data_IF_301643015290
#
_entry.id   IF_301643015290
#
_cell.length_a   1.000
_cell.length_b   1.000
_cell.length_c   1.000
_cell.angle_alpha   90.00
_cell.angle_beta   90.00
_cell.angle_gamma   90.00
#
_symmetry.space_group_name_H-M   'P 1'
#
loop_
_entity.id
_entity.type
_entity.pdbx_description
1 polymer ?
#
# COMPACT_ATOMS: atom_id res chain seq x y z
N UNK A 1 -29.56 -56.91 -55.56
CA UNK A 1 -29.22 -58.78 -55.02
C UNK A 1 -28.34 -58.09 -53.31
N UNK A 2 -29.75 -58.46 -52.76
CA UNK A 2 -30.88 -59.04 -52.32
C UNK A 2 -31.83 -57.67 -52.54
N UNK A 3 -33.04 -57.74 -51.33
CA UNK A 3 -33.97 -59.11 -50.98
C UNK A 3 -33.66 -59.61 -49.74
N UNK A 4 -33.79 -60.49 -48.91
CA UNK A 4 -35.51 -59.82 -48.37
C UNK A 4 -35.31 -60.51 -46.34
N UNK A 5 -36.37 -60.43 -45.66
CA UNK A 5 -37.85 -59.75 -45.59
C UNK A 5 -37.78 -58.76 -44.14
N UNK A 6 -38.76 -58.12 -44.02
CA UNK A 6 -39.98 -58.00 -43.93
C UNK A 6 -40.95 -59.30 -42.30
N UNK A 7 -41.74 -59.31 -42.10
CA UNK A 7 -42.41 -59.90 -41.23
C UNK A 7 -42.32 -59.11 -39.56
N UNK A 8 -43.40 -58.26 -39.01
CA UNK A 8 -44.75 -58.44 -38.19
C UNK A 8 -44.48 -59.25 -36.80
N UNK A 9 -45.64 -58.53 -36.00
CA UNK A 9 -46.44 -57.55 -36.09
C UNK A 9 -47.05 -56.83 -34.59
N UNK A 10 -48.25 -56.36 -34.43
CA UNK A 10 -49.06 -56.09 -33.21
C UNK A 10 -48.17 -55.58 -32.40
N UNK A 11 -48.59 -54.49 -31.45
CA UNK A 11 -49.80 -53.52 -31.84
C UNK A 11 -50.50 -53.58 -30.29
N UNK A 12 -50.61 -52.54 -29.05
CA UNK A 12 -51.79 -52.08 -28.21
C UNK A 12 -51.71 -50.35 -28.16
N UNK A 13 -52.28 -49.52 -28.79
CA UNK A 13 -53.47 -49.15 -28.04
C UNK A 13 -53.93 -48.18 -27.05
N UNK A 14 -54.81 -46.98 -27.10
CA UNK A 14 -54.37 -46.13 -26.08
C UNK A 14 -54.39 -44.86 -26.41
N UNK A 15 -54.86 -43.63 -27.60
CA UNK A 15 -56.38 -43.11 -27.20
C UNK A 15 -56.11 -41.90 -26.83
N UNK A 16 -56.82 -40.75 -26.85
CA UNK A 16 -57.17 -39.73 -26.90
C UNK A 16 -56.25 -38.57 -26.19
N UNK A 17 -56.44 -37.25 -26.49
CA UNK A 17 -57.07 -36.64 -27.32
C UNK A 17 -56.91 -35.43 -28.08
N UNK A 18 -57.51 -34.90 -28.87
CA UNK A 18 -57.73 -33.06 -29.35
C UNK A 18 -57.42 -32.06 -28.10
N UNK A 19 -57.10 -31.48 -27.98
CA UNK A 19 -56.98 -30.24 -27.69
C UNK A 19 -56.21 -29.10 -27.84
N UNK A 20 -57.45 -28.02 -28.77
CA UNK A 20 -56.45 -26.53 -29.26
C UNK A 20 -55.58 -25.81 -28.64
N UNK A 21 -54.47 -26.06 -28.14
CA UNK A 21 -53.80 -24.66 -27.06
C UNK A 21 -53.90 -23.56 -28.08
N UNK A 22 -54.04 -22.16 -27.52
CA UNK A 22 -54.57 -21.11 -27.80
C UNK A 22 -52.94 -20.69 -28.51
N UNK A 23 -53.38 -19.82 -29.92
CA UNK A 23 -51.82 -18.71 -29.51
C UNK A 23 -51.99 -18.08 -29.23
N UNK A 24 -52.96 -17.22 -28.14
CA UNK A 24 -52.44 -16.18 -27.49
C UNK A 24 -51.53 -16.82 -26.39
N UNK A 25 -51.07 -17.98 -25.97
CA UNK A 25 -50.49 -18.64 -24.62
C UNK A 25 -48.98 -18.65 -24.83
N UNK A 26 -48.98 -19.02 -26.37
CA UNK A 26 -47.21 -19.08 -27.03
C UNK A 26 -47.02 -17.41 -27.18
N UNK A 27 -47.78 -16.37 -27.37
CA UNK A 27 -47.51 -15.45 -27.76
C UNK A 27 -47.58 -15.02 -26.09
N UNK A 28 -47.86 -14.73 -25.65
CA UNK A 28 -47.76 -14.34 -23.70
C UNK A 28 -46.48 -14.69 -23.32
N UNK A 29 -46.23 -16.21 -23.48
CA UNK A 29 -45.18 -16.98 -23.08
C UNK A 29 -43.89 -16.26 -24.04
N UNK A 30 -43.47 -16.36 -24.76
CA UNK A 30 -42.89 -14.99 -26.26
C UNK A 30 -42.69 -13.80 -25.46
N UNK A 31 -43.85 -12.81 -25.30
CA UNK A 31 -43.74 -11.67 -24.49
C UNK A 31 -43.12 -11.89 -23.48
N UNK A 32 -43.50 -12.60 -22.23
CA UNK A 32 -42.39 -12.64 -20.99
C UNK A 32 -40.98 -13.25 -20.99
N UNK A 33 -40.68 -14.18 -22.34
CA UNK A 33 -39.40 -14.23 -22.23
C UNK A 33 -38.47 -13.23 -22.55
N UNK A 34 -39.03 -12.29 -24.15
CA UNK A 34 -38.54 -11.37 -24.55
C UNK A 34 -38.74 -9.94 -23.22
N UNK A 35 -39.18 -9.90 -22.04
CA UNK A 35 -39.22 -9.10 -21.16
C UNK A 35 -38.08 -9.57 -20.04
N UNK A 36 -38.09 -10.81 -19.87
CA UNK A 36 -36.74 -11.37 -19.17
C UNK A 36 -35.55 -11.19 -19.67
N UNK A 37 -35.48 -11.33 -20.71
CA UNK A 37 -34.36 -10.91 -21.86
C UNK A 37 -33.93 -9.64 -22.01
N UNK A 38 -34.54 -8.70 -22.03
CA UNK A 38 -34.62 -7.05 -22.28
C UNK A 38 -34.27 -7.09 -20.46
N UNK A 39 -34.60 -7.21 -19.58
CA UNK A 39 -34.19 -6.92 -17.94
C UNK A 39 -32.73 -7.53 -18.24
N UNK A 40 -32.62 -8.44 -18.21
CA UNK A 40 -31.36 -9.41 -18.25
C UNK A 40 -30.37 -8.48 -19.18
N UNK A 41 -30.72 -8.30 -20.15
CA UNK A 41 -29.88 -7.65 -21.04
C UNK A 41 -29.53 -5.82 -20.47
N UNK A 42 -30.70 -5.19 -19.72
CA UNK A 42 -30.56 -3.79 -18.98
C UNK A 42 -28.92 -4.22 -18.06
N UNK A 43 -29.78 -5.01 -17.24
CA UNK A 43 -28.46 -5.51 -15.55
C UNK A 43 -27.18 -5.70 -16.54
N UNK A 44 -26.88 -6.35 -17.47
CA UNK A 44 -25.70 -6.54 -17.76
C UNK A 44 -25.15 -5.11 -18.82
N UNK A 45 -25.49 -4.80 -19.41
CA UNK A 45 -25.88 -3.08 -19.41
C UNK A 45 -25.17 -2.23 -18.17
N UNK A 46 -26.45 -1.98 -17.01
CA UNK A 46 -25.35 -1.52 -15.98
C UNK A 46 -24.15 -1.96 -15.45
N UNK A 47 -24.71 -3.53 -15.46
CA UNK A 47 -22.69 -3.90 -14.41
C UNK A 47 -21.72 -3.55 -15.76
N UNK A 48 -21.82 -3.41 -16.87
CA UNK A 48 -20.65 -2.76 -17.74
C UNK A 48 -20.61 -1.11 -17.58
N UNK A 49 -21.61 -0.29 -17.25
CA UNK A 49 -21.49 0.82 -16.80
C UNK A 49 -20.77 1.24 -15.48
N UNK A 50 -20.87 0.00 -14.25
CA UNK A 50 -20.75 0.16 -12.88
C UNK A 50 -18.94 -0.09 -13.01
N UNK A 51 -18.71 -1.23 -14.12
CA UNK A 51 -16.99 -1.41 -13.96
C UNK A 51 -16.35 -0.35 -14.80
N UNK A 52 -16.92 -0.11 -15.95
CA UNK A 52 -16.68 0.77 -16.38
C UNK A 52 -15.98 2.26 -15.83
N UNK A 53 -16.72 2.66 -14.78
CA UNK A 53 -16.35 3.73 -14.39
C UNK A 53 -15.92 3.77 -13.06
N UNK A 54 -15.64 2.71 -12.81
CA UNK A 54 -14.54 1.76 -11.32
C UNK A 54 -13.07 1.97 -12.08
N UNK A 55 -13.16 1.35 -13.37
CA UNK A 55 -11.81 1.24 -13.83
C UNK A 55 -11.27 2.91 -14.21
N UNK A 56 -12.32 3.95 -14.22
CA UNK A 56 -11.76 4.98 -14.81
C UNK A 56 -11.82 6.04 -13.50
N UNK A 57 -12.14 5.83 -12.68
CA UNK A 57 -11.69 5.73 -11.20
C UNK A 57 -10.60 5.57 -10.80
N UNK A 58 -10.18 4.58 -11.02
CA UNK A 58 -8.88 3.59 -10.25
C UNK A 58 -7.94 4.38 -11.36
N UNK A 59 -7.59 4.65 -13.13
CA UNK A 59 -6.87 5.18 -14.13
C UNK A 59 -6.64 6.64 -12.83
N UNK A 60 -7.76 7.63 -12.99
CA UNK A 60 -8.00 8.88 -12.29
C UNK A 60 -7.37 8.85 -11.11
N UNK A 61 -7.48 7.66 -10.06
CA UNK A 61 -6.34 7.72 -9.04
C UNK A 61 -5.39 7.50 -8.77
N UNK A 62 -4.36 6.83 -10.28
CA UNK A 62 -2.98 6.17 -10.36
C UNK A 62 -2.60 7.28 -10.62
N UNK A 63 -2.93 8.39 -11.61
CA UNK A 63 -2.66 9.49 -12.39
C UNK A 63 -2.59 10.33 -11.03
N UNK A 64 -3.62 10.71 -10.18
CA UNK A 64 -3.70 11.71 -8.96
C UNK A 64 -2.49 11.42 -7.61
N UNK A 65 -2.17 9.79 -7.66
CA UNK A 65 -1.26 9.26 -6.68
C UNK A 65 0.04 9.13 -7.65
N UNK A 66 0.15 10.13 -8.69
CA UNK A 66 1.70 10.63 -9.41
C UNK A 66 2.21 9.45 -10.05
N UNK A 67 2.03 8.17 -9.98
CA UNK A 67 3.00 6.91 -10.33
C UNK A 67 3.53 7.08 -11.37
N UNK A 68 2.22 7.17 -12.17
CA UNK A 68 2.83 7.08 -14.09
C UNK A 68 3.70 8.35 -14.21
N UNK A 69 3.66 9.12 -13.78
CA UNK A 69 5.05 10.28 -14.11
C UNK A 69 6.41 9.73 -13.20
N UNK A 70 6.32 9.49 -12.10
CA UNK A 70 7.56 9.03 -11.53
C UNK A 70 8.07 7.97 -12.11
N UNK A 71 7.19 6.77 -13.02
CA UNK A 71 7.56 5.49 -13.42
C UNK A 71 7.71 5.76 -14.72
N UNK A 72 7.18 6.93 -15.62
CA UNK A 72 8.00 7.15 -17.02
C UNK A 72 9.37 8.05 -16.91
N UNK A 73 9.26 8.86 -15.91
CA UNK A 73 10.78 9.91 -15.40
C UNK A 73 11.38 8.17 -15.01
N UNK A 74 11.58 7.20 -14.58
CA UNK A 74 12.22 6.09 -13.94
C UNK A 74 12.81 5.06 -14.85
N UNK A 75 12.71 4.99 -15.90
CA UNK A 75 12.32 4.60 -17.55
C UNK A 75 13.56 5.08 -18.38
N UNK A 76 13.87 6.33 -18.22
CA UNK A 76 15.08 6.81 -19.20
C UNK A 76 15.97 7.09 -18.09
N UNK A 77 16.52 7.10 -16.72
CA UNK A 77 17.25 6.97 -15.83
C UNK A 77 17.68 5.93 -15.45
N UNK A 78 16.89 4.72 -15.81
CA UNK A 78 17.73 3.12 -15.53
C UNK A 78 18.12 2.70 -17.43
N UNK A 79 17.36 3.19 -18.11
CA UNK A 79 18.08 3.08 -19.32
C UNK A 79 19.37 4.30 -19.05
N UNK A 80 19.67 5.48 -19.10
CA UNK A 80 21.03 5.78 -18.95
C UNK A 80 21.80 5.03 -17.96
N UNK A 81 21.19 4.48 -16.75
CA UNK A 81 22.48 4.21 -15.58
C UNK A 81 22.89 2.77 -16.74
N UNK A 82 21.98 1.77 -17.81
CA UNK A 82 22.71 1.06 -17.94
C UNK A 82 23.77 1.28 -19.45
N UNK A 83 23.37 2.53 -19.65
CA UNK A 83 24.27 3.33 -20.36
C UNK A 83 26.29 3.58 -19.86
N UNK A 84 25.65 3.92 -18.83
CA UNK A 84 27.18 4.20 -18.02
C UNK A 84 27.75 2.85 -17.73
N UNK A 85 27.01 1.75 -17.33
CA UNK A 85 27.21 0.48 -16.99
C UNK A 85 28.45 -0.09 -17.77
N UNK A 86 28.08 0.06 -19.36
CA UNK A 86 28.81 -0.24 -20.30
C UNK A 86 29.93 0.81 -20.83
N UNK A 87 29.80 1.81 -20.81
CA UNK A 87 30.84 2.94 -20.77
C UNK A 87 31.84 3.00 -20.20
N UNK A 88 31.47 2.50 -18.62
CA UNK A 88 32.85 2.52 -17.48
C UNK A 88 33.31 1.12 -17.76
N UNK A 89 32.78 -0.22 -18.39
CA UNK A 89 33.41 -1.03 -18.47
C UNK A 89 34.46 -0.80 -20.05
N UNK A 90 34.00 -0.47 -20.73
CA UNK A 90 34.98 -0.06 -21.77
C UNK A 90 35.88 0.35 -21.81
N UNK A 91 35.61 1.77 -20.86
CA UNK A 91 37.13 2.69 -20.37
C UNK A 91 37.81 1.68 -19.47
N UNK A 92 37.31 1.14 -18.49
CA UNK A 92 37.54 -0.16 -18.21
C UNK A 92 38.49 -0.68 -18.51
N UNK A 93 38.32 -1.68 -19.73
CA UNK A 93 38.78 -2.49 -20.84
C UNK A 93 39.77 -1.55 -21.79
N UNK A 94 39.82 -0.66 -21.85
CA UNK A 94 40.74 0.34 -22.48
C UNK A 94 42.30 0.68 -22.09
N UNK A 95 41.76 1.35 -20.47
CA UNK A 95 42.70 1.51 -19.74
C UNK A 95 43.09 0.80 -19.54
N UNK A 96 43.22 -0.43 -18.88
CA UNK A 96 43.60 -2.13 -19.02
C UNK A 96 44.64 -2.01 -20.17
N UNK A 97 43.99 -2.10 -21.45
CA UNK A 97 44.83 -2.54 -22.28
C UNK A 97 46.37 -1.29 -22.71
N UNK A 98 45.97 -0.03 -22.37
CA UNK A 98 46.04 1.04 -22.93
C UNK A 98 47.64 0.56 -21.33
N UNK A 99 47.26 0.59 -20.40
CA UNK A 99 48.91 0.15 -19.36
C UNK A 99 49.18 -1.30 -19.82
N UNK A 100 48.90 -2.29 -20.51
CA UNK A 100 49.76 -3.61 -20.64
C UNK A 100 50.42 -2.93 -21.81
N UNK A 101 50.12 -2.06 -22.75
CA UNK A 101 50.58 -1.80 -23.50
C UNK A 101 52.05 -1.04 -22.98
N UNK A 102 51.72 -0.12 -22.11
CA UNK A 102 53.00 0.81 -21.57
C UNK A 102 53.85 0.12 -20.73
N UNK A 103 53.03 -0.72 -20.14
CA UNK A 103 54.22 -2.08 -19.65
C UNK A 103 55.30 -2.69 -19.68
N UNK A 104 54.27 -3.05 -21.70
CA UNK A 104 55.43 -4.15 -22.50
C UNK A 104 56.30 -3.02 -23.13
N UNK A 105 56.27 -1.72 -23.51
CA UNK A 105 57.03 -0.82 -23.89
C UNK A 105 58.12 -0.50 -22.88
N UNK A 106 57.67 -0.30 -21.41
CA UNK A 106 58.64 -0.32 -20.43
C UNK A 106 59.77 -1.77 -20.39
N UNK A 107 59.01 -2.61 -20.45
CA UNK A 107 59.85 -3.94 -20.54
C UNK A 107 60.84 -4.23 -21.85
N UNK A 108 60.19 -3.65 -22.73
CA UNK A 108 60.89 -4.10 -24.31
C UNK A 108 62.22 -2.65 -23.87
N UNK A 109 62.22 -1.36 -23.55
CA UNK A 109 63.07 -0.37 -22.95
C UNK A 109 64.45 -1.09 -22.23
N UNK A 110 63.74 -1.83 -20.99
CA UNK A 110 64.30 -1.93 -20.38
C UNK A 110 65.04 -3.35 -20.52
N UNK A 111 65.03 -4.14 -21.22
CA UNK A 111 65.84 -5.40 -21.55
C UNK A 111 66.85 -5.03 -22.78
N UNK A 112 66.40 -3.62 -23.74
CA UNK A 112 67.26 -2.93 -24.63
C UNK A 112 68.22 -2.57 -24.19
N UNK A 113 68.30 -1.48 -22.97
CA UNK A 113 69.17 -1.23 -22.14
C UNK A 113 70.05 -2.67 -21.62
N UNK A 114 69.50 -3.03 -21.16
CA UNK A 114 70.13 -4.28 -20.30
C UNK A 114 70.91 -5.47 -21.09
N UNK A 115 71.03 -5.19 -22.54
CA UNK A 115 71.34 -5.87 -23.93
C UNK A 115 72.55 -4.50 -24.55
N UNK A 116 72.52 -3.98 -23.85
CA UNK A 116 73.82 -2.67 -24.43
C UNK A 116 73.79 -2.73 -25.99
N UNK A 117 73.15 -1.95 -26.23
CA UNK A 117 72.79 -1.66 -28.07
C UNK A 117 73.02 0.02 -27.96
N UNK A 118 74.21 -0.05 -27.87
CA UNK A 118 74.45 1.82 -28.05
C UNK A 118 74.53 1.57 -29.46
N UNK A 119 73.54 2.45 -30.26
CA UNK A 119 73.14 3.26 -31.28
C UNK A 119 73.04 4.82 -31.18
N UNK A 120 73.63 5.56 -32.07
CA UNK A 120 74.16 6.92 -31.81
C UNK A 120 72.84 7.91 -31.17
N UNK A 121 72.39 8.29 -30.17
CA UNK A 121 71.66 9.09 -29.78
C UNK A 121 73.03 9.86 -28.91
N UNK A 122 72.74 11.36 -29.32
CA UNK A 122 73.99 11.77 -28.38
C UNK A 122 73.12 11.73 -26.60
N UNK A 123 74.06 12.18 -25.86
CA UNK A 123 74.09 11.99 -24.41
C UNK A 123 72.54 13.34 -24.04
N UNK A 124 73.12 14.60 -24.79
CA UNK A 124 72.01 15.51 -24.56
C UNK A 124 70.45 15.31 -25.08
N UNK A 125 70.33 14.07 -26.21
CA UNK A 125 69.24 14.03 -26.57
C UNK A 125 68.30 12.75 -25.68
N UNK A 126 69.32 12.05 -25.00
CA UNK A 126 68.47 11.00 -24.32
C UNK A 126 67.75 12.25 -23.07
N UNK A 127 68.80 12.91 -22.57
CA UNK A 127 68.49 13.11 -21.24
C UNK A 127 67.17 14.41 -21.68
N UNK A 128 67.28 14.82 -22.51
CA UNK A 128 66.09 15.94 -22.89
C UNK A 128 64.69 14.60 -22.98
N UNK A 129 64.59 13.46 -23.51
CA UNK A 129 63.97 12.14 -23.59
C UNK A 129 63.36 11.98 -23.12
N UNK A 130 64.65 11.90 -21.50
CA UNK A 130 64.08 11.22 -20.06
C UNK A 130 63.62 12.33 -19.60
N UNK A 131 63.72 13.62 -19.36
CA UNK A 131 63.03 14.74 -18.60
C UNK A 131 61.66 14.76 -19.69
N UNK A 132 61.29 14.81 -20.68
CA UNK A 132 60.22 14.87 -21.24
C UNK A 132 59.48 13.99 -20.66
N UNK A 133 59.89 12.78 -20.83
CA UNK A 133 58.94 11.24 -20.03
C UNK A 133 59.04 11.43 -18.72
N UNK A 134 59.45 12.10 -17.86
CA UNK A 134 59.72 12.36 -16.49
C UNK A 134 58.23 13.27 -15.89
N UNK A 135 57.94 14.76 -17.15
CA UNK A 135 57.15 15.60 -16.54
C UNK A 135 55.85 15.10 -17.36
N UNK A 136 56.11 13.96 -18.43
CA UNK A 136 54.75 13.05 -18.79
C UNK A 136 54.27 12.81 -17.71
N UNK A 137 55.10 11.65 -17.13
CA UNK A 137 54.94 10.68 -15.57
C UNK A 137 54.36 11.49 -15.13
N UNK A 138 54.81 13.03 -14.09
CA UNK A 138 54.22 13.83 -13.02
C UNK A 138 53.20 14.48 -13.31
N UNK A 139 53.03 14.81 -14.89
CA UNK A 139 51.36 15.39 -15.15
C UNK A 139 50.45 14.18 -15.62
N UNK A 140 50.67 13.19 -15.58
CA UNK A 140 49.97 12.06 -15.43
C UNK A 140 49.67 11.38 -14.16
N UNK A 141 50.53 11.19 -13.39
CA UNK A 141 50.31 11.36 -12.14
C UNK A 141 49.72 12.53 -10.74
N UNK A 142 49.75 13.52 -11.52
CA UNK A 142 48.65 15.03 -11.12
C UNK A 142 47.55 15.10 -11.72
N UNK A 143 47.20 14.24 -12.81
CA UNK A 143 46.00 13.97 -13.11
C UNK A 143 45.00 12.85 -12.43
N UNK A 144 45.93 11.72 -12.11
CA UNK A 144 45.48 10.86 -11.51
C UNK A 144 45.41 11.35 -9.91
N UNK A 145 45.91 12.32 -9.47
CA UNK A 145 45.91 12.57 -7.72
C UNK A 145 44.65 13.17 -7.92
N UNK A 146 44.32 14.23 -9.45
CA UNK A 146 43.12 14.86 -9.25
C UNK A 146 41.82 14.13 -9.22
N UNK A 147 41.29 13.01 -10.01
CA UNK A 147 40.48 11.94 -10.23
C UNK A 147 40.44 11.33 -9.29
N UNK A 148 41.39 10.52 -8.48
CA UNK A 148 41.07 10.46 -6.86
C UNK A 148 40.70 11.38 -6.01
N UNK A 149 40.99 12.44 -5.73
CA UNK A 149 39.95 13.30 -5.36
C UNK A 149 38.75 13.42 -5.58
N UNK A 150 38.06 13.60 -6.93
CA UNK A 150 36.98 13.65 -7.76
C UNK A 150 36.28 12.13 -7.17
N UNK A 151 37.14 10.79 -7.26
CA UNK A 151 36.29 9.83 -6.94
C UNK A 151 35.95 9.77 -5.24
N UNK A 152 36.42 10.24 -4.08
CA UNK A 152 36.49 10.17 -3.02
C UNK A 152 35.29 11.06 -2.77
N UNK A 153 35.53 12.44 -3.32
CA UNK A 153 34.40 13.27 -3.23
C UNK A 153 33.02 12.92 -3.95
N UNK A 154 32.54 12.16 -4.90
CA UNK A 154 31.23 11.36 -5.18
C UNK A 154 31.31 10.25 -4.26
N UNK A 155 31.95 9.39 -3.72
CA UNK A 155 31.76 8.84 -2.68
C UNK A 155 31.42 8.89 -1.59
N UNK A 156 31.90 10.12 -0.79
CA UNK A 156 31.25 10.43 0.17
C UNK A 156 29.83 11.37 -0.16
N UNK A 157 29.55 11.80 -1.48
CA UNK A 157 28.16 12.24 -1.88
C UNK A 157 27.49 11.07 -1.44
N UNK A 158 27.52 10.01 -2.21
CA UNK A 158 26.88 8.51 -2.40
C UNK A 158 26.89 8.32 -0.95
N UNK A 159 27.57 8.43 -0.03
CA UNK A 159 27.70 7.70 1.39
C UNK A 159 26.74 8.56 2.75
N UNK A 160 26.54 9.91 1.97
CA UNK A 160 25.88 11.31 2.42
C UNK A 160 24.40 10.48 2.28
N UNK A 161 23.61 9.87 1.28
CA UNK A 161 22.42 9.71 1.36
C UNK A 161 22.29 7.71 1.14
N UNK A 162 21.22 8.03 2.29
CA UNK A 162 20.68 6.74 2.89
C UNK A 162 20.69 5.62 2.00
N UNK A 163 20.74 4.12 2.77
CA UNK A 163 20.77 3.11 1.77
C UNK A 163 19.84 2.63 1.93
N UNK A 164 18.98 1.98 1.03
CA UNK A 164 17.38 0.91 0.75
C UNK A 164 17.18 0.59 2.33
N UNK A 165 18.46 -0.28 2.67
CA UNK A 165 18.09 -0.98 4.23
C UNK A 165 18.66 -0.18 5.67
N UNK A 166 18.72 1.29 5.03
CA UNK A 166 18.39 2.17 6.28
C UNK A 166 17.24 3.08 6.30
N UNK A 167 16.64 3.14 4.67
CA UNK A 167 15.35 3.54 4.80
C UNK A 167 14.23 3.18 5.06
N UNK A 168 14.16 1.47 5.01
CA UNK A 168 13.61 0.67 5.75
C UNK A 168 13.38 0.55 7.06
N UNK A 169 14.68 0.45 7.53
CA UNK A 169 14.68 0.81 9.30
C UNK A 169 14.35 1.97 9.68
N UNK A 170 14.38 2.94 9.26
CA UNK A 170 13.57 4.64 9.38
C UNK A 170 11.85 4.46 9.63
N UNK A 171 11.40 4.01 8.00
CA UNK A 171 10.01 3.46 8.46
C UNK A 171 9.61 2.78 9.38
N UNK A 172 10.64 1.57 9.79
CA UNK A 172 9.94 0.44 10.82
C UNK A 172 9.81 1.57 12.04
N UNK A 173 11.04 1.94 12.44
CA UNK A 173 11.24 3.06 13.47
C UNK A 173 10.44 4.05 13.49
N UNK A 174 9.98 4.31 12.46
CA UNK A 174 8.66 5.46 13.03
C UNK A 174 7.60 4.85 12.67
N UNK A 175 6.97 3.99 12.36
CA UNK A 175 6.01 2.55 12.66
C UNK A 175 5.97 2.83 14.02
N UNK A 176 6.93 2.34 14.60
CA UNK A 176 7.17 1.63 15.86
C UNK A 176 6.91 2.86 17.23
N UNK A 177 7.63 3.61 16.75
CA UNK A 177 7.24 5.82 17.19
C UNK A 177 5.91 5.66 17.20
N UNK A 178 5.34 6.03 16.23
CA UNK A 178 3.70 6.22 15.90
C UNK A 178 2.89 5.76 16.74
N UNK A 179 2.93 4.07 16.61
CA UNK A 179 2.48 3.20 17.68
C UNK A 179 3.04 3.87 19.47
N UNK A 180 3.56 4.00 19.71
CA UNK A 180 4.04 4.69 21.01
C UNK A 180 3.41 6.07 21.24
N UNK A 181 3.37 6.84 20.61
CA UNK A 181 2.72 8.36 20.60
C UNK A 181 1.34 8.03 20.75
N UNK A 182 0.31 7.10 20.14
CA UNK A 182 -0.87 6.51 19.83
C UNK A 182 -1.16 6.01 21.06
N UNK A 183 -0.62 5.30 21.48
CA UNK A 183 -0.60 4.44 23.10
C UNK A 183 -0.78 5.64 24.52
N UNK A 184 0.10 6.25 23.87
CA UNK A 184 0.33 7.58 25.33
C UNK A 184 -0.89 8.49 25.19
N UNK A 185 -1.22 8.78 23.95
CA UNK A 185 -2.31 9.66 23.77
C UNK A 185 -3.78 8.85 24.23
N UNK A 186 -3.73 7.21 23.82
CA UNK A 186 -4.96 7.01 24.69
C UNK A 186 -4.80 6.85 25.93
N UNK A 187 -3.59 6.24 27.07
CA UNK A 187 -3.67 6.74 28.24
C UNK A 187 -4.01 7.87 28.96
N UNK A 188 -3.40 8.94 28.10
CA UNK A 188 -3.75 10.37 28.83
C UNK A 188 -4.95 10.65 28.77
N UNK A 189 -6.00 10.42 27.30
CA UNK A 189 -7.86 10.29 27.46
C UNK A 189 -8.15 9.69 28.17
N UNK A 190 -7.37 8.90 28.47
CA UNK A 190 -8.09 7.56 29.74
C UNK A 190 -8.01 8.15 30.86
N UNK A 191 -6.78 8.79 31.19
CA UNK A 191 -6.65 9.15 32.95
C UNK A 191 -7.31 10.44 32.94
N UNK A 192 -7.94 11.26 31.45
CA UNK A 192 -8.59 12.83 31.38
C UNK A 192 -10.17 12.33 31.67
N UNK A 193 -10.63 11.42 30.96
CA UNK A 193 -11.76 10.67 31.38
C UNK A 193 -12.40 10.11 32.68
N UNK A 194 -11.10 9.45 33.43
CA UNK A 194 -11.40 8.98 34.63
C UNK A 194 -11.24 10.25 35.44
N UNK A 195 -10.56 11.40 35.55
CA UNK A 195 -10.16 12.31 36.21
C UNK A 195 -12.03 13.43 36.27
N UNK A 196 -12.48 13.54 35.05
CA UNK A 196 -13.59 13.95 34.84
C UNK A 196 -14.44 13.45 35.83
N UNK A 197 -14.96 12.28 35.25
CA UNK A 197 -15.95 11.11 35.94
C UNK A 197 -15.76 11.29 37.60
N UNK A 198 -14.39 11.32 38.07
CA UNK A 198 -14.25 11.60 39.31
C UNK A 198 -14.68 12.51 40.12
N UNK A 199 -14.05 13.58 39.08
CA UNK A 199 -14.28 15.12 39.37
C UNK A 199 -16.34 14.97 39.67
N UNK A 200 -17.12 14.85 38.77
CA UNK A 200 -18.13 14.87 38.65
C UNK A 200 -19.22 13.86 39.59
N UNK A 201 -18.23 12.71 39.89
CA UNK A 201 -19.19 12.07 41.42
C UNK A 201 -18.78 12.75 42.84
N UNK A 202 -17.77 13.34 42.97
CA UNK A 202 -17.56 14.41 43.77
C UNK A 202 -18.38 15.44 43.62
N UNK A 203 -18.45 16.32 43.05
CA UNK A 203 -19.20 17.35 42.73
C UNK A 203 -20.97 17.01 42.65
N UNK A 204 -21.43 15.90 43.13
CA UNK A 204 -22.78 15.16 43.06
C UNK A 204 -22.96 14.21 44.64
N UNK A 205 -21.62 13.94 45.03
CA UNK A 205 -21.79 13.77 46.72
C UNK A 205 -21.78 14.84 47.62
N UNK A 206 -20.66 15.97 46.84
CA UNK A 206 -20.91 17.53 47.45
C UNK A 206 -22.27 17.73 47.86
N UNK A 207 -23.45 17.48 46.37
CA UNK A 207 -24.69 18.24 46.40
C UNK A 207 -25.31 17.59 47.53
N UNK A 208 -25.22 16.29 47.21
CA UNK A 208 -26.26 15.06 48.53
C UNK A 208 -25.99 15.64 49.60
N UNK A 209 -24.31 15.51 49.88
CA UNK A 209 -24.04 16.44 51.30
C UNK A 209 -24.74 17.44 51.77
N UNK A 210 -25.14 18.61 51.09
CA UNK A 210 -25.34 19.98 51.35
C UNK A 210 -26.91 19.50 51.03
N UNK A 211 -27.34 18.61 50.60
CA UNK A 211 -29.39 18.03 51.13
C UNK A 211 -29.82 17.61 51.83
N UNK A 212 -28.32 16.62 52.49
CA UNK A 212 -28.77 15.86 53.61
C UNK A 212 -28.69 17.44 54.98
N UNK A 213 -27.56 17.92 54.40
CA UNK A 213 -27.27 19.33 55.98
C UNK A 213 -28.40 19.83 55.98
N UNK A 214 -29.20 20.07 54.75
CA UNK A 214 -30.45 20.80 54.33
C UNK A 214 -31.51 20.68 55.23
N UNK A 215 -31.15 18.93 55.16
CA UNK A 215 -32.31 18.37 55.43
C UNK A 215 -32.64 18.16 56.99
N UNK A 216 -31.08 17.97 57.41
CA UNK A 216 -31.11 17.69 59.13
C UNK A 216 -31.31 18.86 59.73
N UNK A 217 -31.01 20.04 59.60
CA UNK A 217 -30.99 21.52 59.99
C UNK A 217 -32.66 22.04 60.22
N UNK A 218 -33.08 21.86 59.31
CA UNK A 218 -34.42 22.27 58.95
C UNK A 218 -35.75 21.49 59.44
N UNK A 219 -35.29 19.82 59.48
CA UNK A 219 -36.32 19.08 60.37
C UNK A 219 -37.15 19.33 61.09
N UNK A 220 -36.47 19.80 62.82
CA UNK A 220 -37.23 19.92 64.03
C UNK A 220 -38.03 20.98 63.82
N UNK A 221 -37.56 22.48 62.97
CA UNK A 221 -38.29 23.34 63.01
C UNK A 221 -39.99 23.09 62.10
N UNK A 222 -39.57 22.56 60.95
CA UNK A 222 -40.27 22.37 60.16
C UNK A 222 -41.62 20.94 60.07
N UNK A 223 -41.23 19.58 60.83
CA UNK A 223 -41.96 18.74 61.63
C UNK A 223 -42.70 19.07 62.43
N UNK A 224 -42.93 20.01 63.39
CA UNK A 224 -43.50 20.09 64.30
C UNK A 224 -45.02 21.03 63.77
N UNK A 225 -44.88 21.83 63.04
CA UNK A 225 -46.42 22.30 62.30
C UNK A 225 -46.81 21.50 61.37
N UNK A 226 -48.09 21.09 60.98
CA UNK A 226 -48.92 20.80 59.75
C UNK A 226 -48.34 21.28 58.77
N UNK A 227 -48.28 22.55 58.81
CA UNK A 227 -48.61 23.09 57.56
C UNK A 227 -46.40 23.16 56.93
N UNK A 228 -45.90 22.92 58.12
CA UNK A 228 -44.13 22.49 57.38
C UNK A 228 -44.26 21.29 56.92
N UNK A 229 -44.99 20.01 57.61
CA UNK A 229 -44.95 19.22 57.00
C UNK A 229 -45.61 18.93 55.47
N UNK A 230 -46.17 19.62 55.32
CA UNK A 230 -46.46 19.92 53.64
C UNK A 230 -45.60 20.04 52.80
N UNK A 231 -44.92 21.12 53.39
CA UNK A 231 -43.87 21.66 52.43
C UNK A 231 -42.49 20.79 52.81
N UNK A 232 -42.14 20.05 53.48
CA UNK A 232 -41.27 19.22 53.42
C UNK A 232 -41.60 18.10 52.45
N UNK A 233 -42.24 17.91 52.58
CA UNK A 233 -42.67 17.05 51.47
C UNK A 233 -43.05 17.24 49.85
N UNK A 234 -43.39 18.42 49.65
CA UNK A 234 -43.64 19.16 48.74
C UNK A 234 -41.88 19.56 47.56
N UNK A 235 -40.76 19.78 48.19
CA UNK A 235 -39.85 20.02 48.73
C UNK A 235 -39.12 18.87 48.27
N UNK A 236 -39.60 17.94 49.51
CA UNK A 236 -38.60 16.16 48.64
C UNK A 236 -39.03 16.16 47.54
N UNK A 237 -40.34 16.03 47.29
CA UNK A 237 -40.61 15.52 45.71
C UNK A 237 -40.47 16.28 44.81
N UNK A 238 -39.96 17.91 44.83
CA UNK A 238 -39.42 18.49 43.75
C UNK A 238 -38.04 17.75 43.57
N UNK A 239 -37.38 17.70 44.49
CA UNK A 239 -35.62 16.93 44.27
C UNK A 239 -35.92 15.93 43.66
N UNK A 240 -36.46 14.80 44.20
CA UNK A 240 -36.60 13.84 43.35
C UNK A 240 -37.28 13.57 41.78
N UNK A 241 -38.07 15.05 41.58
CA UNK A 241 -38.29 15.20 40.11
C UNK A 241 -37.18 15.38 39.54
N UNK A 242 -36.62 16.48 40.08
CA UNK A 242 -35.00 17.00 39.74
C UNK A 242 -34.08 16.17 39.13
N UNK A 243 -34.38 15.53 40.26
CA UNK A 243 -33.39 14.38 39.95
C UNK A 243 -33.52 13.37 38.96
N UNK A 244 -35.12 12.70 38.61
CA UNK A 244 -35.03 11.77 37.84
C UNK A 244 -35.09 12.10 36.70
N UNK A 245 -35.10 13.62 36.35
CA UNK A 245 -35.22 14.14 35.39
C UNK A 245 -33.79 14.36 34.70
N UNK A 246 -32.32 14.60 35.51
CA UNK A 246 -31.62 14.78 35.63
C UNK A 246 -30.95 13.36 34.85
N UNK A 247 -31.05 12.16 35.54
CA UNK A 247 -31.42 10.69 35.34
C UNK A 247 -31.41 10.71 34.04
N UNK A 248 -33.00 11.01 33.32
CA UNK A 248 -33.07 10.70 32.20
C UNK A 248 -32.87 11.05 31.03
N UNK A 249 -32.40 12.14 31.14
CA UNK A 249 -31.22 13.56 30.16
C UNK A 249 -30.12 12.20 29.86
N UNK A 250 -29.21 12.01 31.32
CA UNK A 250 -27.86 11.30 31.28
C UNK A 250 -28.13 9.83 30.29
N UNK A 251 -29.59 9.30 30.90
CA UNK A 251 -29.63 8.01 30.30
C UNK A 251 -29.99 7.98 28.78
N UNK A 252 -30.48 9.10 27.80
CA UNK A 252 -30.33 9.33 26.91
C UNK A 252 -29.35 9.88 26.14
N UNK A 253 -28.07 10.43 26.39
CA UNK A 253 -27.19 10.60 25.93
C UNK A 253 -26.29 9.52 25.85
N UNK A 254 -26.47 8.76 26.77
CA UNK A 254 -25.50 7.46 26.78
C UNK A 254 -25.40 6.37 25.95
N UNK A 255 -27.32 6.70 25.37
CA UNK A 255 -28.16 5.75 24.40
C UNK A 255 -27.34 6.27 22.74
N UNK A 256 -27.27 7.51 22.65
CA UNK A 256 -27.11 8.36 21.80
C UNK A 256 -25.39 7.99 21.55
N UNK A 257 -24.64 7.93 22.21
CA UNK A 257 -23.26 7.55 21.98
C UNK A 257 -22.98 6.38 21.85
N UNK A 258 -23.43 5.75 22.69
CA UNK A 258 -23.48 4.14 22.30
C UNK A 258 -24.11 3.58 21.14
N UNK A 259 -25.00 4.24 20.41
CA UNK A 259 -25.40 4.30 19.23
C UNK A 259 -23.84 4.80 17.61
N UNK A 260 -23.52 5.69 18.12
CA UNK A 260 -22.66 6.22 17.33
C UNK A 260 -20.98 5.82 18.01
N UNK A 261 -21.07 5.19 18.39
CA UNK A 261 -19.61 4.13 19.22
C UNK A 261 -20.00 2.46 18.25
N UNK A 262 -21.35 2.26 18.20
CA UNK A 262 -21.62 1.10 17.57
C UNK A 262 -22.03 1.63 16.35
N UNK A 263 -22.03 2.43 15.58
CA UNK A 263 -21.94 2.54 14.19
C UNK A 263 -20.56 2.96 13.82
N UNK A 264 -20.20 3.31 14.81
CA UNK A 264 -18.65 3.66 14.30
C UNK A 264 -17.90 2.08 13.71
N UNK A 265 -17.59 1.58 15.22
CA UNK A 265 -17.77 -0.01 15.25
C UNK A 265 -17.68 -1.03 14.02
N UNK A 266 -18.93 -0.78 13.88
CA UNK A 266 -19.44 -1.50 12.23
C UNK A 266 -18.80 -1.07 10.87
N UNK A 267 -18.57 -0.19 10.81
CA UNK A 267 -18.32 0.75 10.23
C UNK A 267 -16.35 0.52 9.53
N UNK A 268 -15.90 0.22 10.62
CA UNK A 268 -14.42 -0.18 11.07
C UNK A 268 -14.45 -1.90 10.86
N UNK A 269 -15.25 -2.20 11.21
CA UNK A 269 -15.00 -4.22 11.12
C UNK A 269 -15.63 -4.18 9.43
N UNK A 270 -16.35 -3.62 8.73
CA UNK A 270 -17.06 -3.51 7.39
C UNK A 270 -15.53 -3.28 6.14
N UNK A 271 -14.80 -2.03 6.89
CA UNK A 271 -13.35 -1.65 5.93
C UNK A 271 -12.38 -3.01 6.49
N UNK A 272 -12.14 -3.27 7.92
CA UNK A 272 -11.06 -4.35 7.69
C UNK A 272 -11.75 -5.26 7.32
N UNK A 273 -12.63 -6.54 7.31
CA UNK A 273 -13.03 -7.41 6.49
C UNK A 273 -12.96 -7.13 4.99
N UNK A 274 -13.36 -6.05 4.29
CA UNK A 274 -12.72 -5.78 2.87
C UNK A 274 -10.93 -5.43 2.47
N UNK A 275 -10.36 -4.81 3.10
CA UNK A 275 -9.11 -4.61 3.17
C UNK A 275 -8.20 -6.05 3.23
N UNK A 276 -9.44 -7.02 4.27
CA UNK A 276 -8.52 -8.80 4.49
C UNK A 276 -9.02 -9.48 2.58
N UNK A 277 -9.93 -8.60 2.23
CA UNK A 277 -10.58 -9.87 0.97
C UNK A 277 -9.63 -8.56 -0.12
N UNK A 278 -9.43 -7.53 -0.18
CA UNK A 278 -8.44 -7.24 -0.72
C UNK A 278 -6.47 -7.70 -1.10
N UNK A 279 -6.19 -7.66 0.35
CA UNK A 279 -4.96 -8.87 0.67
C UNK A 279 -4.88 -9.78 -0.04
N UNK A 280 -5.52 -10.90 0.91
CA UNK A 280 -6.12 -12.10 -0.45
C UNK A 280 -6.12 -12.08 -1.99
N UNK A 281 -6.81 -11.22 -2.25
CA UNK A 281 -6.70 -10.60 -4.00
C UNK A 281 -5.20 -10.99 -4.77
N UNK A 282 -5.03 -9.62 -3.94
CA UNK A 282 -3.30 -8.86 -4.51
C UNK A 282 -2.53 -10.76 -4.05
N UNK A 283 -2.43 -11.06 -2.97
CA UNK A 283 -1.99 -12.00 -3.31
C UNK A 283 -1.66 -13.55 -3.91
N UNK A 284 -3.31 -13.21 -4.49
CA UNK A 284 -3.50 -14.67 -5.58
C UNK A 284 -3.03 -14.06 -6.84
N UNK A 285 -2.61 -12.53 -6.85
CA UNK A 285 -2.47 -11.78 -8.06
C UNK A 285 -0.89 -12.05 -8.04
N UNK A 286 -0.20 -11.80 -7.08
CA UNK A 286 1.20 -12.15 -7.17
C UNK A 286 1.56 -13.57 -7.58
N UNK A 287 0.83 -14.92 -6.86
CA UNK A 287 1.16 -15.68 -7.45
C UNK A 287 1.56 -15.97 -8.74
N UNK A 288 0.33 -15.76 -9.49
CA UNK A 288 -0.09 -15.83 -10.51
C UNK A 288 0.96 -15.17 -11.44
N UNK A 289 1.25 -14.16 -11.20
CA UNK A 289 2.59 -13.10 -11.92
C UNK A 289 3.51 -14.25 -11.60
N UNK A 290 4.26 -14.82 -10.86
CA UNK A 290 5.30 -15.38 -10.24
C UNK A 290 5.18 -16.90 -11.40
N UNK A 291 4.02 -17.21 -11.80
CA UNK A 291 3.94 -18.55 -12.40
C UNK A 291 3.90 -18.22 -13.88
N UNK A 292 3.35 -16.83 -14.74
CA UNK A 292 3.45 -15.97 -15.63
C UNK A 292 5.03 -16.40 -15.97
N UNK A 293 6.11 -15.51 -15.25
CA UNK A 293 7.50 -15.05 -15.29
C UNK A 293 7.88 -16.69 -15.46
N UNK A 294 7.91 -17.37 -14.41
CA UNK A 294 8.36 -18.73 -14.94
C UNK A 294 8.49 -19.34 -16.07
N UNK A 295 6.89 -19.24 -16.28
CA UNK A 295 6.27 -20.03 -17.80
C UNK A 295 7.16 -19.09 -18.96
N UNK A 296 7.64 -17.63 -18.92
CA UNK A 296 7.66 -16.52 -19.81
C UNK A 296 9.41 -17.36 -19.59
N UNK A 297 10.24 -17.48 -18.58
CA UNK A 297 11.57 -18.31 -18.77
C UNK A 297 11.75 -19.14 -19.38
N UNK A 298 10.88 -19.92 -19.23
CA UNK A 298 10.92 -21.50 -20.04
C UNK A 298 10.40 -21.28 -21.69
N UNK A 299 9.91 -20.37 -21.93
CA UNK A 299 9.57 -20.00 -23.61
C UNK A 299 11.05 -19.80 -23.87
N UNK A 300 11.36 -18.63 -23.17
CA UNK A 300 12.48 -17.56 -23.82
C UNK A 300 13.78 -18.62 -23.95
N UNK A 301 14.29 -19.86 -22.97
CA UNK A 301 14.86 -20.99 -22.73
C UNK A 301 14.67 -21.71 -23.86
N UNK A 302 13.52 -22.20 -24.24
CA UNK A 302 13.17 -23.03 -25.09
C UNK A 302 13.39 -22.53 -26.37
N UNK A 303 13.03 -21.59 -26.76
CA UNK A 303 13.10 -20.58 -28.02
C UNK A 303 14.69 -20.28 -28.59
N UNK A 304 15.18 -20.11 -27.55
CA UNK A 304 17.05 -20.15 -27.58
C UNK A 304 17.70 -21.66 -27.97
N UNK A 305 17.26 -23.00 -27.49
CA UNK A 305 17.26 -24.33 -27.77
C UNK A 305 17.01 -24.91 -29.05
N UNK A 306 16.06 -24.01 -29.79
CA UNK A 306 15.38 -24.25 -31.24
C UNK A 306 16.33 -23.12 -32.21
N UNK A 307 17.53 -22.71 -32.08
CA UNK A 307 17.92 -21.39 -32.72
C UNK A 307 19.60 -21.52 -32.87
N UNK A 308 19.86 -22.95 -32.73
CA UNK A 308 21.06 -23.37 -32.86
C UNK A 308 21.21 -24.90 -33.49
#
# INVERSE_FOLDING_TARGET
MGKEDIIEEVCSSGKERRTSGQPGEMVTNLKASIRELSARVNEQNQRKCDVKDKLQQLRERISAEGVDISVQELIPLLRSLKGLEKWESEVRSNCNAKRAALEYEVNDLEERVAKGSDGEISEEDLDVLLVESLDHLTSAKKELAATLREIVSLKRQIDDVPCQSELLQYERRFSELNVCIQEKLQQTRTLYATYNALLEIKDLMLKETSLLNSIGSQFQDVIGTPAGRVKLIDSMEGVVKGIQQKLGKVQLGLREEQRHCDTSKEKYTAAAAEQRKCYTVLRAFQEECTKNDRLRSQISAVNTSYSK
#
